data_IF_708003080348
#
_entry.id   IF_708003080348
#
_cell.length_a   1.000
_cell.length_b   1.000
_cell.length_c   1.000
_cell.angle_alpha   90.00
_cell.angle_beta   90.00
_cell.angle_gamma   90.00
#
_symmetry.space_group_name_H-M   'P 1'
#
loop_
_entity.id
_entity.type
_entity.pdbx_description
1 polymer ?
#
# COMPACT_ATOMS: atom_id res chain seq x y z
N UNK A 1 -15.33 -0.58 -12.89
CA UNK A 1 -15.25 -0.05 -11.57
C UNK A 1 -15.48 -1.60 -10.54
N UNK A 2 -15.31 -1.99 -9.50
CA UNK A 2 -15.81 -2.88 -8.41
C UNK A 2 -16.91 -1.56 -7.79
N UNK A 3 -17.56 -2.42 -6.73
CA UNK A 3 -18.28 -1.92 -5.81
C UNK A 3 -18.19 -0.57 -4.41
N UNK A 4 -16.54 -0.94 -4.51
CA UNK A 4 -15.91 -0.10 -3.57
C UNK A 4 -15.46 1.06 -4.27
N UNK A 5 -15.42 1.26 -5.86
CA UNK A 5 -15.57 2.60 -6.52
C UNK A 5 -16.22 2.89 -6.75
N UNK A 6 -17.66 2.48 -7.50
CA UNK A 6 -18.72 2.93 -7.46
C UNK A 6 -19.18 3.72 -5.92
N UNK A 7 -18.57 3.84 -4.64
CA UNK A 7 -18.88 4.50 -3.26
C UNK A 7 -18.37 5.64 -3.71
N UNK A 8 -17.06 5.50 -4.46
CA UNK A 8 -16.08 6.68 -4.32
C UNK A 8 -16.29 8.11 -5.64
N UNK A 9 -16.91 7.42 -6.23
CA UNK A 9 -17.38 8.56 -7.57
C UNK A 9 -18.66 9.34 -7.21
N UNK A 10 -19.20 9.12 -5.72
CA UNK A 10 -20.10 9.93 -4.61
C UNK A 10 -19.60 11.23 -4.38
N UNK A 11 -18.16 11.26 -4.05
CA UNK A 11 -17.05 12.55 -3.35
C UNK A 11 -16.13 12.64 -4.19
N UNK A 12 -15.65 12.09 -5.11
CA UNK A 12 -15.03 12.12 -6.30
C UNK A 12 -15.15 11.43 -7.36
N UNK A 13 -15.49 12.75 -8.10
CA UNK A 13 -16.37 12.24 -9.54
C UNK A 13 -15.30 11.71 -10.68
N UNK A 14 -15.74 10.89 -11.54
CA UNK A 14 -15.57 9.97 -12.16
C UNK A 14 -14.11 10.61 -12.88
N UNK A 15 -14.07 11.94 -13.58
CA UNK A 15 -13.00 12.42 -14.08
C UNK A 15 -11.64 12.37 -12.80
N UNK A 16 -11.75 13.02 -12.00
CA UNK A 16 -10.50 12.81 -10.80
C UNK A 16 -10.44 11.50 -10.13
N UNK A 17 -11.38 10.75 -9.74
CA UNK A 17 -11.02 9.43 -9.77
C UNK A 17 -10.19 8.23 -10.58
N UNK A 18 -10.93 8.55 -12.13
CA UNK A 18 -9.74 8.24 -12.78
C UNK A 18 -8.25 8.94 -12.90
N UNK A 19 -8.05 10.09 -12.95
CA UNK A 19 -6.79 11.06 -12.44
C UNK A 19 -5.74 10.44 -11.33
N UNK A 20 -6.34 10.16 -10.17
CA UNK A 20 -6.12 9.30 -9.30
C UNK A 20 -5.51 7.92 -9.33
N UNK A 21 -6.24 6.92 -10.19
CA UNK A 21 -5.70 6.17 -10.49
C UNK A 21 -4.99 5.52 -11.46
N UNK A 22 -4.51 6.53 -12.46
CA UNK A 22 -3.14 6.80 -13.18
C UNK A 22 -2.22 7.41 -12.69
N UNK A 23 -1.92 7.53 -11.07
CA UNK A 23 -1.06 8.14 -10.66
C UNK A 23 -0.32 6.41 -10.09
N UNK A 24 0.98 6.40 -10.06
CA UNK A 24 1.39 5.31 -8.94
C UNK A 24 2.43 6.28 -8.15
N UNK A 25 2.26 5.64 -6.60
CA UNK A 25 2.87 5.91 -5.30
C UNK A 25 3.79 5.24 -4.87
N UNK A 26 5.22 5.53 -4.92
CA UNK A 26 6.24 4.63 -3.55
C UNK A 26 6.41 5.05 -2.31
N UNK A 27 6.00 4.25 -1.44
CA UNK A 27 6.26 3.58 -0.49
C UNK A 27 7.41 3.13 0.12
N UNK A 28 8.44 3.79 0.64
CA UNK A 28 9.98 3.33 1.13
C UNK A 28 9.34 3.44 2.90
N UNK A 29 9.41 1.87 3.05
CA UNK A 29 9.28 1.24 4.44
C UNK A 29 7.20 1.49 4.60
N UNK A 30 7.02 0.17 5.14
CA UNK A 30 5.76 -0.45 5.70
C UNK A 30 5.32 -0.37 7.07
N UNK A 31 6.39 0.35 8.10
CA UNK A 31 6.18 0.78 9.32
C UNK A 31 4.72 1.54 9.84
N UNK A 32 4.93 1.81 10.84
CA UNK A 32 3.64 3.04 11.63
C UNK A 32 3.26 4.50 10.43
N UNK A 33 4.60 4.55 9.72
CA UNK A 33 3.90 5.53 8.63
C UNK A 33 3.41 5.17 7.36
N UNK A 34 4.31 4.11 6.98
CA UNK A 34 3.78 3.80 5.58
C UNK A 34 2.94 2.99 5.52
N UNK A 35 2.23 2.36 6.29
CA UNK A 35 1.39 1.15 6.24
C UNK A 35 -0.34 2.26 6.58
N UNK A 36 -0.04 2.97 7.21
CA UNK A 36 -1.13 3.68 7.49
C UNK A 36 -1.70 4.52 6.00
N UNK A 37 -0.30 5.36 5.27
CA UNK A 37 -0.54 5.84 4.55
C UNK A 37 -1.41 5.33 3.40
N UNK A 38 -0.45 4.31 3.34
CA UNK A 38 -0.82 3.00 2.22
C UNK A 38 -2.36 2.75 2.53
N UNK A 39 -2.94 2.73 3.62
CA UNK A 39 -4.31 1.96 3.07
C UNK A 39 -5.55 3.29 3.05
N UNK A 40 -4.69 4.51 3.49
CA UNK A 40 -5.40 5.86 3.31
C UNK A 40 -5.53 6.04 1.81
N UNK A 41 -4.36 5.96 1.29
CA UNK A 41 -4.21 5.86 -0.37
C UNK A 41 -5.24 5.10 -0.70
N UNK A 42 -5.14 3.68 -1.02
CA UNK A 42 -5.98 3.00 -1.31
C UNK A 42 -8.10 3.52 -0.89
N UNK A 43 -7.86 4.07 0.41
CA UNK A 43 -9.30 4.32 0.64
C UNK A 43 -9.45 5.78 -0.35
N UNK A 44 -8.41 6.48 -0.40
CA UNK A 44 -8.94 7.52 -1.39
C UNK A 44 -9.32 7.20 -2.82
N UNK A 45 -8.81 6.29 -3.24
CA UNK A 45 -9.12 5.41 -4.90
C UNK A 45 -7.86 5.65 -5.87
N UNK A 46 -6.87 5.80 -5.39
CA UNK A 46 -5.20 5.15 -5.71
C UNK A 46 -5.43 4.05 -5.88
N UNK A 47 -4.41 3.37 -7.15
CA UNK A 47 -4.37 2.28 -7.79
C UNK A 47 -3.47 1.24 -7.16
N UNK A 48 -2.27 2.24 -7.90
CA UNK A 48 -0.80 1.81 -8.40
C UNK A 48 -0.04 2.06 -7.49
N UNK A 49 0.55 1.13 -6.45
CA UNK A 49 0.93 1.47 -5.23
C UNK A 49 2.43 0.66 -5.57
N UNK A 50 3.78 1.00 -5.38
CA UNK A 50 4.70 0.54 -4.71
C UNK A 50 5.25 0.12 -3.63
N UNK A 51 5.84 -0.37 -3.09
CA UNK A 51 5.91 -1.00 -1.09
C UNK A 51 7.17 -1.34 -1.24
N UNK A 52 8.63 -1.34 -0.62
CA UNK A 52 9.41 -1.73 -0.23
C UNK A 52 9.54 -1.41 1.56
N UNK A 53 10.00 -3.04 2.30
CA UNK A 53 10.50 -2.84 3.18
C UNK A 53 11.09 -4.40 3.46
N UNK A 54 11.83 -4.53 4.51
CA UNK A 54 12.35 -5.65 4.76
C UNK A 54 12.33 -6.08 5.62
N UNK A 55 11.39 -5.86 6.86
CA UNK A 55 10.86 -6.59 7.82
C UNK A 55 10.15 -7.42 8.25
N UNK A 56 9.42 -8.17 9.00
CA UNK A 56 8.70 -8.60 9.24
C UNK A 56 7.74 -8.41 10.06
N UNK A 57 6.27 -8.77 10.19
CA UNK A 57 5.23 -8.21 11.63
C UNK A 57 6.01 -8.95 12.79
N UNK A 58 6.10 -7.92 13.93
CA UNK A 58 6.24 -8.56 15.25
C UNK A 58 4.81 -7.98 15.94
N UNK A 59 4.72 -8.65 17.23
CA UNK A 59 3.62 -8.23 18.09
C UNK A 59 3.55 -6.63 18.58
N UNK A 60 5.13 -6.08 18.66
CA UNK A 60 5.50 -4.67 18.97
C UNK A 60 4.87 -3.71 17.68
N UNK A 61 4.31 -4.21 17.00
CA UNK A 61 3.94 -3.45 15.59
C UNK A 61 2.39 -2.96 15.83
N UNK A 62 1.82 -3.81 16.12
CA UNK A 62 0.24 -4.40 16.33
C UNK A 62 -0.56 -2.60 16.27
N UNK A 63 0.25 -1.96 17.16
CA UNK A 63 -0.20 -0.80 18.12
C UNK A 63 -0.42 0.18 17.15
N UNK A 64 0.65 0.13 16.29
CA UNK A 64 0.48 1.75 15.14
C UNK A 64 0.69 1.08 13.49
N UNK A 65 0.56 -0.10 13.44
CA UNK A 65 0.69 -0.27 11.67
C UNK A 65 -0.88 -0.79 11.50
N UNK A 66 -0.80 -0.99 10.44
CA UNK A 66 -1.88 -1.40 9.67
C UNK A 66 -1.64 -3.09 9.44
N UNK A 67 -1.38 -4.09 10.25
CA UNK A 67 -1.31 -5.22 10.81
C UNK A 67 -2.03 -6.22 11.62
N UNK A 68 -2.50 -7.20 11.60
CA UNK A 68 -3.13 -7.79 12.24
C UNK A 68 -2.55 -9.38 13.05
N UNK A 69 -3.23 -9.89 14.23
CA UNK A 69 -2.48 -10.76 15.13
C UNK A 69 -2.22 -12.02 14.36
N UNK A 70 -3.00 -12.54 13.53
CA UNK A 70 -2.75 -13.47 12.45
C UNK A 70 -1.51 -13.45 11.43
N UNK A 71 -0.85 -12.00 11.25
CA UNK A 71 0.04 -11.97 10.40
C UNK A 71 1.40 -11.78 10.83
N UNK A 72 1.53 -11.85 12.64
CA UNK A 72 2.65 -12.19 13.04
C UNK A 72 3.25 -13.08 12.24
N UNK A 73 4.96 -12.90 11.98
CA UNK A 73 5.98 -13.43 11.52
C UNK A 73 5.66 -13.25 9.87
N UNK A 74 4.91 -12.57 9.12
CA UNK A 74 5.17 -12.58 7.86
C UNK A 74 5.85 -11.24 7.52
N UNK A 75 6.36 -11.05 6.04
CA UNK A 75 6.56 -9.77 5.72
C UNK A 75 6.13 -9.14 5.41
N UNK A 76 6.08 -8.15 5.87
CA UNK A 76 5.73 -6.44 5.99
C UNK A 76 4.94 -6.49 4.78
N UNK A 77 5.71 -6.63 3.50
CA UNK A 77 5.13 -5.83 2.41
C UNK A 77 3.78 -6.76 2.17
N UNK A 78 4.22 -8.66 2.56
CA UNK A 78 3.30 -9.40 2.00
C UNK A 78 1.98 -9.18 2.85
N UNK A 79 1.54 -8.54 4.31
CA UNK A 79 0.61 -8.73 4.93
C UNK A 79 0.29 -7.63 4.64
N UNK A 80 0.88 -6.27 4.59
CA UNK A 80 0.32 -5.05 4.10
C UNK A 80 -0.40 -5.08 2.70
N UNK A 81 0.38 -5.87 1.61
CA UNK A 81 -0.63 -6.17 0.05
C UNK A 81 -1.83 -7.06 0.55
N UNK A 82 -2.12 -8.04 1.64
CA UNK A 82 -3.29 -9.01 1.35
C UNK A 82 -4.10 -8.00 2.22
N UNK A 83 -4.10 -7.23 3.19
CA UNK A 83 -4.83 -6.01 4.02
C UNK A 83 -5.38 -4.47 2.88
N UNK A 84 -4.63 -4.19 2.08
CA UNK A 84 -4.73 -3.54 0.89
C UNK A 84 -5.58 -4.26 0.27
N UNK A 85 -5.44 -5.20 -0.18
CA UNK A 85 -6.51 -5.93 -1.50
C UNK A 85 -7.79 -6.37 -0.78
N UNK A 86 -8.43 -6.14 0.59
CA UNK A 86 -9.08 -6.53 1.25
C UNK A 86 -10.05 -5.35 1.30
N UNK A 87 -9.70 -4.51 0.78
CA UNK A 87 -9.98 -3.12 0.86
C UNK A 87 -10.45 -2.46 -0.52
N UNK A 88 -9.54 -2.75 -1.43
CA UNK A 88 -9.72 -2.80 -2.87
C UNK A 88 -9.41 -3.76 -3.94
N UNK A 89 -9.78 -5.17 -4.69
CA UNK A 89 -9.27 -6.17 -5.02
C UNK A 89 -8.81 -5.56 -6.28
N UNK A 90 -9.24 -4.45 -7.26
CA UNK A 90 -8.56 -4.43 -8.61
C UNK A 90 -7.20 -3.83 -8.59
N UNK A 91 -5.84 -3.74 -7.07
CA UNK A 91 -5.11 -2.68 -6.94
C UNK A 91 -3.93 -3.27 -7.68
N UNK A 92 -3.23 -2.29 -8.24
CA UNK A 92 -2.11 -2.81 -8.66
C UNK A 92 -0.53 -2.51 -8.03
N UNK A 93 -0.45 -3.99 -7.23
CA UNK A 93 1.07 -3.34 -6.06
C UNK A 93 1.99 -4.21 -6.47
N UNK A 94 2.91 -3.45 -6.60
CA UNK A 94 4.31 -3.87 -6.61
C UNK A 94 5.09 -3.85 -5.30
N UNK A 95 5.61 -5.27 -4.81
CA UNK A 95 6.05 -5.37 -3.53
C UNK A 95 7.57 -5.74 -3.83
N UNK A 96 8.10 -5.34 -2.54
CA UNK A 96 9.77 -6.18 -2.72
C UNK A 96 10.18 -6.02 -0.97
N UNK A 97 10.55 -7.19 -0.58
CA UNK A 97 10.98 -7.46 0.78
C UNK A 97 12.84 -7.21 0.42
N UNK A 98 13.06 -5.85 0.50
CA UNK A 98 14.79 -5.88 0.85
C UNK A 98 14.66 -4.34 1.52
N UNK A 99 15.88 -4.24 1.88
CA UNK A 99 16.25 -3.03 2.36
C UNK A 99 16.84 -2.01 1.63
N UNK A 100 16.36 -0.68 1.25
CA UNK A 100 16.59 0.25 0.46
C UNK A 100 17.81 0.81 1.52
N UNK A 101 19.08 1.36 -0.25
CA UNK A 101 20.17 1.29 0.22
C UNK A 101 20.67 2.42 -1.04
N UNK A 102 21.91 2.92 -1.08
CA UNK A 102 22.25 4.19 -2.04
C UNK A 102 22.26 3.11 -3.45
N UNK A 103 22.66 2.25 -3.50
CA UNK A 103 22.80 1.44 -4.71
C UNK A 103 21.54 0.93 -5.15
N UNK A 104 20.34 0.67 -5.09
CA UNK A 104 19.17 0.02 -5.29
C UNK A 104 18.19 1.12 -5.53
N UNK A 105 18.39 2.50 -4.51
CA UNK A 105 16.84 3.25 -4.60
C UNK A 105 16.54 3.67 -5.96
N UNK A 106 17.69 3.69 -6.82
CA UNK A 106 17.16 4.29 -8.29
C UNK A 106 16.44 3.65 -9.34
N UNK A 107 16.71 2.43 -9.05
CA UNK A 107 16.34 1.05 -9.42
C UNK A 107 14.96 0.85 -9.06
N UNK A 108 14.91 1.01 -7.86
CA UNK A 108 13.24 0.86 -6.99
C UNK A 108 12.25 1.89 -7.15
N UNK A 109 12.97 3.75 -7.18
CA UNK A 109 12.04 4.43 -7.34
C UNK A 109 11.93 5.74 -8.37
N UNK A 110 13.30 5.15 -9.33
CA UNK A 110 13.44 6.11 -10.69
C UNK A 110 12.22 5.98 -11.58
N UNK A 111 11.13 5.14 -11.48
CA UNK A 111 10.04 5.12 -12.86
C UNK A 111 9.36 6.32 -12.27
#
# INVERSE_FOLDING_TARGET
MNNFEHGLVKYIDHERLEKLQKIKVGIAGAGGLGSNCAFNLVRSGFKKIKIVDFDVVEPSNLNRQFYFIDQIGMPKVEALKKNLERINPDLELEIFQLKINAENIIELFGD
#
